data_IF_065518079295
#
_entry.id   IF_065518079295
#
_cell.length_a   1.000
_cell.length_b   1.000
_cell.length_c   1.000
_cell.angle_alpha   90.00
_cell.angle_beta   90.00
_cell.angle_gamma   90.00
#
_symmetry.space_group_name_H-M   'P 1'
#
loop_
_entity.id
_entity.type
_entity.pdbx_description
1 polymer ?
#
# COMPACT_ATOMS: atom_id res chain seq x y z
N UNK A 1 3.91 -6.14 10.88
CA UNK A 1 4.30 -4.75 11.08
C UNK A 1 3.01 -3.85 11.22
N UNK A 2 2.98 -2.35 12.33
CA UNK A 2 2.27 -1.94 12.15
C UNK A 2 2.08 -1.17 10.71
N UNK A 3 0.40 -0.96 10.71
CA UNK A 3 -0.07 -0.67 9.49
C UNK A 3 -1.01 0.50 9.46
N UNK A 4 -1.60 1.28 8.84
CA UNK A 4 -2.35 2.65 8.89
C UNK A 4 -3.05 2.87 7.82
N UNK A 5 -4.40 2.67 7.87
CA UNK A 5 -5.28 2.72 6.65
C UNK A 5 -6.06 4.41 6.89
N UNK A 6 -6.38 5.45 6.41
CA UNK A 6 -7.50 6.62 6.42
C UNK A 6 -7.53 7.06 4.99
N UNK A 7 -7.74 8.49 5.45
CA UNK A 7 -7.57 8.98 3.93
C UNK A 7 -6.98 10.51 4.26
N UNK A 8 -6.74 11.00 2.80
CA UNK A 8 -5.41 12.51 3.04
C UNK A 8 -6.68 13.00 2.34
N UNK A 9 -6.67 14.48 2.82
CA UNK A 9 -7.52 15.66 2.15
C UNK A 9 -6.81 16.05 1.07
N UNK A 10 -7.17 16.21 0.18
CA UNK A 10 -6.73 17.02 -1.22
C UNK A 10 -7.13 18.33 -1.32
N UNK A 11 -8.77 18.11 -1.17
CA UNK A 11 -9.43 19.18 -1.41
C UNK A 11 -10.82 19.17 -0.25
N UNK A 12 -12.20 20.22 -0.30
CA UNK A 12 -12.56 19.96 0.79
C UNK A 12 -13.45 19.34 0.47
N UNK A 13 -13.44 18.36 -0.82
CA UNK A 13 -14.37 17.44 -1.70
C UNK A 13 -13.85 15.89 -1.84
N UNK A 14 -12.23 16.14 -2.13
CA UNK A 14 -11.46 15.31 -2.57
C UNK A 14 -10.38 14.55 -1.44
N UNK A 15 -10.99 13.39 -1.35
CA UNK A 15 -10.26 12.03 -0.05
C UNK A 15 -9.18 11.51 -0.91
N UNK A 16 -8.04 11.05 -0.96
CA UNK A 16 -7.33 9.80 -1.21
C UNK A 16 -7.19 9.50 -0.15
N UNK A 17 -8.12 7.29 -0.26
CA UNK A 17 -7.72 6.48 0.29
C UNK A 17 -6.25 6.35 0.25
N UNK A 18 -5.32 5.99 1.50
CA UNK A 18 -4.50 5.16 1.56
C UNK A 18 -4.21 4.17 2.65
N UNK A 19 -3.04 2.98 2.12
CA UNK A 19 -2.40 2.26 2.93
C UNK A 19 -1.61 2.07 3.27
N UNK A 20 -0.83 2.27 4.55
CA UNK A 20 0.49 2.57 4.46
C UNK A 20 1.26 1.40 5.79
N UNK A 21 2.08 0.88 5.07
CA UNK A 21 2.74 0.08 6.06
C UNK A 21 4.46 0.24 6.41
N UNK A 22 4.28 0.29 7.90
CA UNK A 22 5.92 0.30 8.25
C UNK A 22 7.12 -1.01 7.86
N UNK A 23 8.05 -0.59 7.52
CA UNK A 23 9.33 -1.47 7.28
C UNK A 23 9.50 -2.75 8.02
N UNK A 24 9.97 -3.67 7.71
CA UNK A 24 9.78 -5.12 8.21
C UNK A 24 11.35 -5.10 8.89
N UNK A 25 12.55 -3.95 8.74
CA UNK A 25 13.66 -3.71 9.48
C UNK A 25 13.71 -2.87 10.60
N UNK A 26 14.06 -1.18 9.63
CA UNK A 26 14.05 -0.56 10.63
C UNK A 26 13.22 0.65 10.54
N UNK A 27 11.84 0.83 10.97
CA UNK A 27 10.98 1.69 10.61
C UNK A 27 10.99 2.81 10.67
N UNK A 28 11.88 3.41 11.87
CA UNK A 28 12.11 4.83 12.36
C UNK A 28 13.17 5.43 10.87
N UNK A 29 14.15 4.66 10.32
CA UNK A 29 15.33 4.91 9.41
C UNK A 29 15.10 4.75 8.05
N UNK A 30 14.52 3.79 7.92
CA UNK A 30 14.10 3.10 6.51
C UNK A 30 13.34 4.11 5.91
N UNK A 31 13.71 4.48 4.38
CA UNK A 31 12.90 5.60 3.60
C UNK A 31 11.65 5.31 3.48
N UNK A 32 11.17 6.30 2.96
CA UNK A 32 9.79 6.59 2.22
C UNK A 32 9.06 6.27 1.35
N UNK A 33 8.55 4.93 0.43
CA UNK A 33 7.88 4.71 -0.76
C UNK A 33 6.63 4.96 -1.31
N UNK A 34 6.39 5.81 -1.75
CA UNK A 34 5.26 5.92 -2.21
C UNK A 34 4.97 5.43 -3.74
N UNK A 35 3.87 4.43 -3.51
CA UNK A 35 3.07 3.43 -4.45
C UNK A 35 2.53 4.21 -5.15
N UNK A 36 2.17 4.15 -6.76
CA UNK A 36 0.63 4.44 -7.42
C UNK A 36 0.52 3.58 -8.66
N UNK A 37 -0.48 2.89 -8.67
CA UNK A 37 -1.04 1.82 -10.12
C UNK A 37 -1.38 2.92 -11.05
N UNK A 38 -0.73 2.54 -12.47
CA UNK A 38 -1.37 3.75 -13.34
C UNK A 38 -3.16 3.44 -13.84
N UNK A 39 -3.39 3.03 -14.92
CA UNK A 39 -4.62 3.11 -15.76
C UNK A 39 -4.99 4.07 -16.98
N UNK A 40 -5.26 5.12 -16.40
CA UNK A 40 -5.95 5.69 -15.36
C UNK A 40 -6.88 5.58 -14.60
N UNK A 41 -7.22 5.89 -13.23
CA UNK A 41 -7.87 5.25 -12.45
C UNK A 41 -8.15 3.85 -11.94
N UNK A 42 -7.31 3.25 -11.76
CA UNK A 42 -6.96 1.71 -11.33
C UNK A 42 -6.56 1.87 -9.90
N UNK A 43 -6.70 1.34 -8.66
CA UNK A 43 -6.33 1.26 -7.41
C UNK A 43 -4.94 0.96 -7.16
N UNK A 44 -4.42 1.81 -6.28
CA UNK A 44 -2.84 1.34 -6.22
C UNK A 44 -3.34 -0.53 -4.95
N UNK A 45 -4.26 -0.37 -4.64
CA UNK A 45 -4.73 -1.57 -3.45
C UNK A 45 -4.32 -3.16 -4.60
N UNK A 46 -4.13 -2.55 -6.38
CA UNK A 46 -3.81 -3.98 -6.81
C UNK A 46 -2.14 -3.70 -6.39
N UNK A 47 -1.31 -2.91 -6.41
CA UNK A 47 -0.22 -3.54 -6.10
C UNK A 47 0.05 -3.64 -4.66
N UNK A 48 -0.47 -3.84 -3.59
CA UNK A 48 -0.57 -4.11 -2.23
C UNK A 48 -0.89 -5.26 -2.32
N UNK A 49 -1.78 -6.31 -3.19
CA UNK A 49 -2.58 -7.39 -3.09
C UNK A 49 -1.53 -8.52 -3.80
N UNK A 50 -1.64 -7.51 -5.14
CA UNK A 50 -1.02 -8.75 -5.94
C UNK A 50 0.73 -8.61 -6.42
N UNK A 51 1.04 -7.20 -6.30
CA UNK A 51 2.72 -6.99 -6.58
C UNK A 51 3.45 -6.98 -5.75
N UNK A 52 3.83 -6.25 -4.54
CA UNK A 52 4.66 -6.02 -3.94
C UNK A 52 4.67 -5.47 -2.48
N UNK A 53 3.40 -5.58 -2.44
CA UNK A 53 2.74 -5.61 -0.82
C UNK A 53 2.88 -7.25 0.55
N UNK A 54 3.14 -6.52 1.42
CA UNK A 54 3.31 -7.50 2.43
C UNK A 54 2.70 -8.86 2.67
N UNK A 55 1.52 -8.67 1.98
CA UNK A 55 1.08 -10.09 2.06
C UNK A 55 0.33 -10.39 0.63
N UNK A 56 0.20 -11.58 -0.30
CA UNK A 56 -0.18 -11.63 -1.70
C UNK A 56 -1.76 -12.21 -1.09
N UNK A 57 -2.86 -11.88 -1.88
CA UNK A 57 -3.99 -12.52 -1.67
C UNK A 57 -3.73 -13.43 -2.73
N UNK A 58 -4.70 -14.86 -1.64
CA UNK A 58 -4.51 -16.52 -2.59
C UNK A 58 -5.62 -16.24 -3.16
N UNK A 59 -5.74 -17.53 -4.19
CA UNK A 59 -6.51 -17.75 -5.52
C UNK A 59 -8.00 -17.65 -4.49
N UNK A 60 -9.26 -17.35 -5.05
CA UNK A 60 -10.42 -17.49 -4.04
C UNK A 60 -10.53 -16.50 -2.75
N UNK A 61 -9.45 -15.37 -2.80
CA UNK A 61 -9.89 -14.21 -2.08
C UNK A 61 -9.66 -14.24 -0.27
N UNK A 62 -9.77 -15.59 0.14
CA UNK A 62 -10.54 -15.42 1.81
C UNK A 62 -9.00 -15.72 2.60
N UNK A 63 -7.98 -15.94 1.67
CA UNK A 63 -6.40 -16.07 2.74
C UNK A 63 -5.55 -15.12 1.83
N UNK A 64 -4.22 -14.84 2.36
CA UNK A 64 -3.00 -14.27 2.36
C UNK A 64 -2.28 -14.53 2.72
N UNK A 65 -0.65 -14.81 1.61
CA UNK A 65 0.46 -15.49 1.51
C UNK A 65 1.00 -14.08 2.14
N UNK A 66 2.33 -14.27 3.20
CA UNK A 66 3.31 -13.68 3.22
C UNK A 66 3.84 -13.44 2.27
N UNK A 67 4.68 -12.16 1.18
CA UNK A 67 5.16 -12.00 0.35
C UNK A 67 6.85 -11.72 0.81
N UNK A 68 7.75 -12.82 0.76
CA UNK A 68 8.99 -12.74 1.14
C UNK A 68 9.93 -11.43 0.29
N UNK A 69 8.94 -10.93 -0.71
CA UNK A 69 9.73 -10.26 -1.67
C UNK A 69 9.39 -9.11 -1.43
N UNK A 70 8.60 -8.51 -0.82
CA UNK A 70 7.52 -7.41 -0.32
C UNK A 70 8.89 -6.13 -0.11
N UNK A 71 8.24 -5.14 -0.68
CA UNK A 71 9.08 -4.09 -0.72
C UNK A 71 9.00 -3.46 0.38
N UNK A 72 8.33 -3.41 1.60
CA UNK A 72 8.11 -3.23 2.92
C UNK A 72 9.43 -4.10 3.57
N UNK A 73 10.45 -4.52 3.18
CA UNK A 73 11.38 -5.86 4.10
C UNK A 73 12.37 -4.58 4.24
N UNK A 74 12.54 -3.61 3.77
CA UNK A 74 14.00 -2.24 3.68
C UNK A 74 12.98 -1.23 3.36
N UNK A 75 11.69 -0.20 3.10
CA UNK A 75 10.73 0.38 3.25
C UNK A 75 9.41 0.61 4.09
N UNK A 76 9.50 1.60 4.33
CA UNK A 76 8.21 1.71 4.56
C UNK A 76 7.21 2.40 3.40
N UNK A 77 6.26 1.56 3.01
CA UNK A 77 5.80 1.76 1.86
C UNK A 77 4.06 2.12 2.32
N UNK A 78 3.89 3.27 1.13
CA UNK A 78 2.46 3.96 1.15
C UNK A 78 1.78 3.95 -0.13
N UNK A 79 0.29 2.85 -0.26
CA UNK A 79 -0.04 2.08 -1.53
C UNK A 79 -1.19 3.97 -1.23
N UNK A 80 -1.48 4.42 -2.31
CA UNK A 80 -2.59 5.47 -2.68
C UNK A 80 -2.88 5.36 -3.59
N UNK A 81 -4.59 5.43 -3.15
CA UNK A 81 -5.64 5.59 -4.42
C UNK A 81 -5.80 7.24 -5.15
N UNK A 82 -5.60 7.14 -5.89
CA UNK A 82 -5.39 8.63 -6.35
C UNK A 82 -6.07 9.09 -7.21
N UNK A 83 -7.11 8.67 -7.61
CA UNK A 83 -8.44 9.70 -8.21
C UNK A 83 -9.63 9.34 -7.29
N UNK A 84 -10.32 10.72 -7.08
CA UNK A 84 -11.77 10.58 -6.76
C UNK A 84 -12.53 10.18 -7.24
N UNK A 85 -13.15 8.46 -7.38
CA UNK A 85 -14.08 8.38 -7.45
C UNK A 85 -15.36 9.46 -7.29
#
# INVERSE_FOLDING_TARGET
VRQYSGYINVRSDKHFFFWFFESRSSPDTDPLSLWLNGGPGCSSLFGLFMEMGPCTVMEGGNDTRINPSSWNTQSNVMFLDQVSG
#
